data_IF_759159609865
#
_entry.id   IF_759159609865
#
_cell.length_a   1.000
_cell.length_b   1.000
_cell.length_c   1.000
_cell.angle_alpha   90.00
_cell.angle_beta   90.00
_cell.angle_gamma   90.00
#
_symmetry.space_group_name_H-M   'P 1'
#
loop_
_entity.id
_entity.type
_entity.pdbx_description
1 polymer ?
#
# COMPACT_ATOMS: atom_id res chain seq x y z
N UNK A 1 93.65 13.20 16.76
CA UNK A 1 93.56 11.66 16.80
C UNK A 1 92.52 11.15 16.31
N UNK A 2 92.07 10.48 15.32
CA UNK A 2 91.43 9.61 14.16
C UNK A 2 90.73 8.79 15.03
N UNK A 3 89.24 8.45 15.33
CA UNK A 3 88.92 6.85 15.60
C UNK A 3 90.02 5.71 15.52
N UNK A 4 90.55 5.60 14.22
CA UNK A 4 90.93 4.30 13.75
C UNK A 4 93.09 4.72 14.52
N UNK A 5 93.28 5.80 15.22
CA UNK A 5 94.22 6.05 15.68
C UNK A 5 94.26 5.49 17.33
N UNK A 6 92.86 6.33 17.69
CA UNK A 6 92.61 5.93 19.11
C UNK A 6 92.24 4.31 19.21
N UNK A 7 92.13 3.50 18.09
CA UNK A 7 91.66 2.32 18.58
C UNK A 7 92.81 1.43 18.56
N UNK A 8 94.20 2.23 17.59
CA UNK A 8 95.55 1.46 17.43
C UNK A 8 96.34 1.83 18.83
N UNK A 9 96.12 3.09 19.38
CA UNK A 9 96.75 3.24 20.53
C UNK A 9 95.81 2.27 22.01
N UNK A 10 94.66 2.07 21.79
CA UNK A 10 94.27 1.30 22.81
C UNK A 10 94.60 0.15 22.65
N UNK A 11 94.42 -0.49 21.55
CA UNK A 11 95.42 -2.35 21.55
C UNK A 11 96.55 -1.84 21.42
N UNK A 12 97.46 -1.28 21.53
CA UNK A 12 98.76 -1.86 21.36
C UNK A 12 99.10 -1.63 23.03
N UNK A 13 98.08 -0.68 23.83
CA UNK A 13 98.60 -0.27 25.05
C UNK A 13 97.51 -1.03 25.93
N UNK A 14 96.94 -2.27 25.25
CA UNK A 14 95.89 -3.07 26.26
C UNK A 14 96.36 -3.66 27.87
N UNK A 15 97.67 -3.92 27.61
CA UNK A 15 98.16 -4.91 28.38
C UNK A 15 99.36 -3.74 29.66
N UNK A 16 99.33 -2.25 29.16
CA UNK A 16 100.31 -1.88 30.08
C UNK A 16 99.94 -1.91 31.35
N UNK A 17 100.39 -1.54 32.63
CA UNK A 17 100.33 -2.15 33.74
C UNK A 17 99.70 -0.67 34.20
N UNK A 18 100.48 0.26 33.87
CA UNK A 18 99.81 1.76 34.18
C UNK A 18 98.30 2.17 34.20
N UNK A 19 98.18 1.57 33.32
CA UNK A 19 96.39 1.12 32.80
C UNK A 19 95.30 0.39 33.44
N UNK A 20 96.23 -0.52 34.52
CA UNK A 20 95.22 -1.87 34.92
C UNK A 20 95.82 -3.13 34.12
N UNK A 21 96.16 -3.21 33.19
CA UNK A 21 96.32 -3.81 31.98
C UNK A 21 94.87 -5.30 31.38
N UNK A 22 95.35 -5.79 30.58
CA UNK A 22 94.45 -6.80 30.68
C UNK A 22 92.47 -6.53 30.26
N UNK A 23 92.93 -5.33 29.56
CA UNK A 23 91.64 -4.76 29.11
C UNK A 23 91.00 -5.31 28.09
N UNK A 24 89.92 -6.11 27.52
CA UNK A 24 89.39 -6.27 26.60
C UNK A 24 88.16 -6.67 26.34
N UNK A 25 87.52 -5.70 25.38
CA UNK A 25 85.80 -5.60 25.70
C UNK A 25 85.32 -6.90 25.32
N UNK A 26 85.85 -8.01 24.80
CA UNK A 26 85.56 -8.97 25.25
C UNK A 26 85.62 -9.42 27.14
N UNK A 27 86.26 -9.48 27.71
CA UNK A 27 86.20 -10.08 29.32
C UNK A 27 85.74 -8.99 29.32
N UNK A 28 85.27 -7.96 29.63
CA UNK A 28 85.07 -6.93 30.52
C UNK A 28 82.80 -7.12 29.66
N UNK A 29 82.57 -7.66 28.70
CA UNK A 29 81.09 -7.96 28.64
C UNK A 29 80.94 -9.43 29.03
N UNK A 30 81.52 -10.29 29.08
CA UNK A 30 81.51 -11.85 29.80
C UNK A 30 81.36 -11.58 31.38
N UNK A 31 82.49 -10.57 31.84
CA UNK A 31 82.10 -10.33 33.60
C UNK A 31 81.05 -9.58 33.57
N UNK A 32 80.36 -8.64 33.05
CA UNK A 32 79.19 -7.88 33.17
C UNK A 32 78.27 -9.12 32.83
N UNK A 33 77.93 -10.22 31.98
CA UNK A 33 77.12 -11.14 31.42
C UNK A 33 76.77 -11.51 32.79
N UNK A 34 78.15 -12.39 33.19
CA UNK A 34 78.12 -13.41 34.48
C UNK A 34 77.88 -12.53 35.37
N UNK A 35 78.12 -11.45 35.96
CA UNK A 35 77.69 -10.41 36.98
C UNK A 35 75.95 -10.36 37.13
N UNK A 36 75.55 -10.14 36.22
CA UNK A 36 74.09 -9.85 35.98
C UNK A 36 73.52 -11.12 36.31
N UNK A 37 73.68 -12.28 35.73
CA UNK A 37 73.22 -13.58 35.99
C UNK A 37 72.73 -14.39 37.41
N UNK A 38 74.21 -13.64 38.12
CA UNK A 38 74.04 -14.10 39.76
C UNK A 38 73.00 -13.21 40.39
N UNK A 39 72.56 -11.97 40.14
CA UNK A 39 71.65 -11.52 40.48
C UNK A 39 69.76 -11.41 40.08
N UNK A 40 69.77 -12.47 39.59
CA UNK A 40 68.41 -13.09 39.73
C UNK A 40 67.76 -12.34 38.07
N UNK A 41 68.42 -11.31 37.32
CA UNK A 41 67.95 -10.55 36.45
C UNK A 41 68.36 -11.55 35.21
N UNK A 42 67.44 -12.64 35.12
CA UNK A 42 66.94 -13.56 33.86
C UNK A 42 66.34 -12.56 32.71
N UNK A 43 66.71 -12.69 31.72
CA UNK A 43 66.21 -11.35 29.85
C UNK A 43 65.25 -12.22 29.73
N UNK A 44 64.45 -12.85 30.27
CA UNK A 44 62.81 -13.16 29.65
C UNK A 44 62.49 -11.88 29.32
N UNK A 45 62.98 -10.94 28.58
CA UNK A 45 62.65 -10.02 27.63
C UNK A 45 61.65 -10.65 26.40
N UNK A 46 60.77 -11.24 26.56
CA UNK A 46 59.42 -12.06 26.08
C UNK A 46 58.92 -10.66 25.26
N UNK A 47 58.97 -10.14 24.39
CA UNK A 47 59.08 -9.23 23.43
C UNK A 47 57.83 -9.36 23.48
N UNK A 48 56.42 -8.74 23.85
CA UNK A 48 55.15 -8.09 23.82
C UNK A 48 55.02 -8.13 22.18
N UNK A 49 54.95 -9.02 21.45
CA UNK A 49 54.61 -8.69 20.11
C UNK A 49 52.98 -8.43 20.37
N UNK A 50 52.38 -6.53 20.08
CA UNK A 50 51.66 -6.10 20.35
C UNK A 50 51.16 -6.52 18.76
N UNK A 51 50.05 -7.77 18.27
CA UNK A 51 49.63 -8.20 17.38
C UNK A 51 48.68 -7.70 16.93
N UNK A 52 48.08 -7.19 15.75
CA UNK A 52 46.77 -6.55 15.38
C UNK A 52 45.60 -7.10 15.88
N UNK A 53 45.74 -8.40 16.15
CA UNK A 53 44.62 -9.25 17.07
C UNK A 53 44.35 -8.71 18.04
N UNK A 54 45.07 -8.06 18.93
CA UNK A 54 44.69 -7.61 20.21
C UNK A 54 44.34 -6.34 20.53
N UNK A 55 44.84 -5.10 19.07
CA UNK A 55 43.74 -3.88 18.98
C UNK A 55 42.53 -4.51 18.74
N UNK A 56 42.47 -5.40 17.42
CA UNK A 56 41.41 -5.70 17.32
C UNK A 56 39.72 -6.59 18.38
N UNK A 57 40.57 -7.40 19.04
CA UNK A 57 39.99 -7.63 20.82
C UNK A 57 39.71 -6.62 21.11
N UNK A 58 40.51 -5.61 21.38
CA UNK A 58 40.04 -4.48 22.56
C UNK A 58 38.90 -3.61 22.21
N UNK A 59 39.40 -3.53 20.44
CA UNK A 59 37.78 -2.77 19.87
C UNK A 59 36.41 -3.44 20.13
N UNK A 60 36.51 -5.11 19.69
CA UNK A 60 35.12 -5.70 19.58
C UNK A 60 35.00 -6.08 20.99
N UNK A 61 35.64 -6.06 22.04
CA UNK A 61 35.03 -5.97 23.47
C UNK A 61 34.47 -4.72 24.06
N UNK A 62 35.05 -3.49 23.16
CA UNK A 62 34.55 -2.08 23.84
C UNK A 62 32.96 -1.77 23.07
N UNK A 63 33.06 -1.92 21.44
CA UNK A 63 31.92 -1.63 20.80
C UNK A 63 30.69 -3.03 21.17
N UNK A 64 31.20 -4.09 21.62
CA UNK A 64 30.21 -5.39 22.17
C UNK A 64 29.30 -4.71 22.91
N UNK A 65 29.91 -3.98 24.23
CA UNK A 65 29.46 -3.97 25.05
C UNK A 65 28.63 -2.91 25.44
N UNK A 66 28.86 -1.73 24.58
CA UNK A 66 28.37 -0.60 24.55
C UNK A 66 27.31 -0.27 23.24
N UNK A 67 27.36 -1.22 22.24
CA UNK A 67 26.39 -1.21 21.47
C UNK A 67 25.35 -2.33 21.38
N UNK A 68 25.29 -3.51 22.12
CA UNK A 68 24.77 -4.49 22.49
C UNK A 68 24.44 -4.19 23.64
N UNK A 69 24.44 -3.95 24.49
CA UNK A 69 22.80 -3.42 25.75
C UNK A 69 21.95 -1.95 25.38
N UNK A 70 22.29 -1.70 24.52
CA UNK A 70 21.07 -0.49 24.14
C UNK A 70 20.22 -1.07 23.19
N UNK A 71 21.01 -1.64 21.93
CA UNK A 71 20.61 -2.60 21.09
C UNK A 71 19.89 -4.02 21.53
N UNK A 72 20.23 -4.95 22.66
CA UNK A 72 19.48 -5.50 23.23
C UNK A 72 18.29 -5.21 24.01
N UNK A 73 18.32 -3.51 24.55
CA UNK A 73 17.66 -3.18 25.68
C UNK A 73 16.18 -2.52 24.58
N UNK A 74 16.91 -2.32 23.13
CA UNK A 74 15.61 -1.56 22.49
C UNK A 74 14.80 -2.80 21.80
N UNK A 75 15.81 -4.23 21.37
CA UNK A 75 15.15 -5.14 21.01
C UNK A 75 14.36 -5.78 21.87
N UNK A 76 14.63 -5.44 23.14
CA UNK A 76 13.53 -6.04 24.34
C UNK A 76 12.75 -5.03 24.88
N UNK A 77 12.89 -3.62 24.64
CA UNK A 77 11.93 -3.08 24.75
C UNK A 77 10.83 -2.98 23.60
N UNK A 78 11.88 -3.24 22.51
CA UNK A 78 10.27 -3.70 21.16
C UNK A 78 9.81 -5.28 21.34
N UNK A 79 10.65 -6.20 21.75
CA UNK A 79 9.56 -7.48 22.23
C UNK A 79 9.10 -7.40 23.85
N UNK A 80 9.03 -6.05 24.10
CA UNK A 80 7.85 -5.60 25.04
C UNK A 80 6.75 -5.06 24.83
N UNK A 81 7.10 -4.31 23.72
CA UNK A 81 6.15 -3.25 23.42
C UNK A 81 5.32 -4.18 21.63
N UNK A 82 5.76 -4.59 20.95
CA UNK A 82 5.55 -5.48 19.77
C UNK A 82 6.14 -7.04 20.79
N UNK A 83 6.58 -7.65 21.22
CA UNK A 83 6.17 -9.52 21.48
C UNK A 83 5.19 -10.20 21.91
N UNK A 84 4.17 -9.03 22.57
CA UNK A 84 2.46 -9.37 22.85
C UNK A 84 2.10 -9.13 21.36
N UNK A 85 3.05 -9.02 19.88
CA UNK A 85 2.41 -8.76 18.57
C UNK A 85 1.98 -10.27 17.82
N UNK A 86 2.72 -11.06 18.43
CA UNK A 86 3.29 -12.41 17.97
C UNK A 86 1.44 -13.09 17.52
N UNK A 87 0.41 -12.67 18.53
CA UNK A 87 -0.90 -12.92 18.30
C UNK A 87 -1.32 -11.51 17.77
N UNK A 88 -0.97 -10.95 17.64
CA UNK A 88 -2.19 -9.09 17.22
C UNK A 88 -1.39 -9.34 15.22
N UNK A 89 -0.45 -9.98 14.81
CA UNK A 89 -0.42 -9.90 13.79
C UNK A 89 -1.26 -10.27 13.01
N UNK A 90 -2.14 -11.03 13.81
CA UNK A 90 -3.57 -11.67 13.02
C UNK A 90 -4.55 -10.91 13.15
N UNK A 91 -4.68 -10.32 14.64
CA UNK A 91 -5.27 -8.92 14.62
C UNK A 91 -5.25 -7.39 13.88
N UNK A 92 -4.27 -7.29 13.20
CA UNK A 92 -3.94 -6.35 12.30
C UNK A 92 -4.23 -6.40 10.96
N UNK A 93 -4.81 -8.00 10.68
CA UNK A 93 -5.50 -7.86 9.20
C UNK A 93 -6.62 -7.83 9.29
N UNK A 94 -7.37 -7.95 10.15
CA UNK A 94 -8.87 -7.49 10.43
C UNK A 94 -8.95 -6.20 11.28
N UNK A 95 -7.94 -5.77 11.42
CA UNK A 95 -8.13 -4.04 11.47
C UNK A 95 -8.91 -3.40 10.63
N UNK A 96 -10.11 -2.47 10.78
CA UNK A 96 -10.70 -1.30 10.03
C UNK A 96 -10.14 0.20 10.54
N UNK A 97 -10.85 0.91 9.28
CA UNK A 97 -10.38 2.44 9.89
C UNK A 97 -10.53 3.09 10.86
N UNK A 98 -10.35 3.75 11.76
CA UNK A 98 -10.41 3.69 13.35
C UNK A 98 -9.80 2.76 14.40
N UNK A 99 -9.39 1.69 13.87
CA UNK A 99 -8.67 0.76 14.86
C UNK A 99 -7.58 1.36 15.37
N UNK A 100 -6.76 1.05 16.45
CA UNK A 100 -5.57 1.08 17.11
C UNK A 100 -4.11 0.26 16.02
N UNK A 101 -4.67 -0.28 15.53
CA UNK A 101 -3.44 -1.55 14.17
C UNK A 101 -3.80 -0.61 13.31
N UNK A 102 -4.41 -0.36 12.73
CA UNK A 102 -4.81 0.18 11.58
C UNK A 102 -3.70 1.18 10.40
N UNK A 103 -3.16 1.77 11.43
CA UNK A 103 -1.88 2.25 10.76
C UNK A 103 -0.86 1.73 10.34
N UNK A 104 -0.32 0.18 10.93
CA UNK A 104 0.51 -0.78 11.24
C UNK A 104 -0.02 -1.56 9.72
N UNK A 105 -1.36 -1.66 9.68
CA UNK A 105 -1.43 -2.42 8.25
C UNK A 105 -1.39 -1.71 7.31
N UNK A 106 -1.34 -0.58 7.36
CA UNK A 106 -1.34 0.12 5.92
C UNK A 106 0.46 0.77 5.66
N UNK A 107 1.07 0.39 6.77
CA UNK A 107 2.70 0.48 6.70
C UNK A 107 3.19 -0.91 6.58
N UNK A 108 2.10 -1.97 6.59
CA UNK A 108 2.89 -3.15 6.06
C UNK A 108 2.44 -3.61 4.50
N UNK A 109 1.40 -3.15 3.54
CA UNK A 109 0.80 -2.46 2.77
C UNK A 109 1.47 -2.44 1.62
N UNK A 110 2.24 -1.17 2.33
CA UNK A 110 3.04 0.19 1.68
C UNK A 110 4.70 -0.71 1.38
N UNK A 111 4.84 -1.81 2.13
CA UNK A 111 6.31 -2.07 2.47
C UNK A 111 6.26 -3.43 1.27
N UNK A 112 4.93 -3.96 1.67
CA UNK A 112 4.73 -4.72 0.23
C UNK A 112 5.10 -4.69 -1.24
N UNK A 113 4.08 -3.15 -1.58
CA UNK A 113 4.49 -2.53 -2.72
C UNK A 113 5.59 -2.44 -2.97
N UNK A 114 6.84 -1.84 -2.23
CA UNK A 114 7.72 -1.25 -2.05
C UNK A 114 8.83 -2.32 -2.75
N UNK A 115 8.96 -3.36 -1.83
CA UNK A 115 9.50 -4.80 -2.64
C UNK A 115 8.70 -5.43 -3.59
N UNK A 116 7.91 -5.16 -4.37
CA UNK A 116 7.55 -5.47 -4.89
C UNK A 116 7.74 -4.61 -6.72
N UNK A 117 8.74 -5.50 -7.51
CA UNK A 117 9.28 -4.62 -8.51
C UNK A 117 8.87 -4.77 -9.99
N UNK A 118 7.74 -5.61 -10.10
CA UNK A 118 7.08 -5.73 -11.70
C UNK A 118 5.75 -5.53 -11.34
N UNK A 119 5.47 -4.24 -12.29
CA UNK A 119 3.88 -3.32 -12.79
C UNK A 119 2.69 -4.20 -12.61
N UNK A 120 2.78 -5.59 -13.23
CA UNK A 120 2.09 -5.87 -13.08
C UNK A 120 1.48 -6.89 -11.55
N UNK A 121 2.34 -7.15 -11.25
CA UNK A 121 2.56 -7.93 -9.24
C UNK A 121 1.85 -6.30 -8.37
N UNK A 122 2.42 -5.31 -8.64
CA UNK A 122 1.85 -3.94 -8.50
C UNK A 122 0.03 -3.85 -8.57
N UNK A 123 -0.46 -3.89 -10.00
CA UNK A 123 -1.65 -3.37 -9.72
C UNK A 123 -1.95 -4.77 -9.21
N UNK A 124 -1.43 -6.30 -9.21
CA UNK A 124 -2.58 -7.24 -8.36
C UNK A 124 -2.64 -6.78 -6.59
N UNK A 125 -1.51 -6.40 -6.16
CA UNK A 125 -1.58 -6.02 -4.87
C UNK A 125 -2.29 -4.81 -4.79
N UNK A 126 -2.71 -3.81 -5.15
CA UNK A 126 -3.53 -2.75 -5.20
C UNK A 126 -4.47 -3.20 -5.47
N UNK A 127 -5.03 -4.51 -6.37
CA UNK A 127 -6.46 -5.10 -6.55
C UNK A 127 -6.88 -5.84 -4.90
N UNK A 128 -5.57 -6.35 -4.53
CA UNK A 128 -5.94 -7.19 -3.32
C UNK A 128 -6.37 -6.06 -2.00
N UNK A 129 -5.51 -4.68 -2.11
CA UNK A 129 -5.99 -3.49 -1.19
C UNK A 129 -7.26 -3.32 -1.43
N UNK A 130 -7.68 -2.90 -2.77
CA UNK A 130 -9.12 -2.30 -3.07
C UNK A 130 -10.32 -3.22 -2.40
N UNK A 131 -9.98 -4.70 -3.23
CA UNK A 131 -11.04 -5.40 -2.32
C UNK A 131 -10.75 -5.85 -0.74
N UNK A 132 -9.95 -5.46 0.38
CA UNK A 132 -9.76 -5.61 1.74
C UNK A 132 -10.70 -4.24 1.93
N UNK A 133 -10.19 -3.09 1.23
CA UNK A 133 -10.85 -1.80 1.87
C UNK A 133 -12.36 -1.95 1.61
N UNK A 134 -12.93 -2.22 0.62
CA UNK A 134 -14.32 -3.11 0.49
C UNK A 134 -15.15 -3.95 1.75
N UNK A 135 -14.26 -5.19 2.15
CA UNK A 135 -14.65 -5.89 3.08
C UNK A 135 -14.49 -4.77 4.43
N UNK A 136 -13.26 -4.28 4.59
CA UNK A 136 -13.56 -3.00 6.02
C UNK A 136 -14.45 -2.23 6.38
N UNK A 137 -15.33 -1.58 4.65
CA UNK A 137 -16.44 -0.97 4.89
C UNK A 137 -17.88 -1.92 5.23
N UNK A 138 -17.72 -3.60 4.69
CA UNK A 138 -18.68 -4.07 4.77
C UNK A 138 -18.74 -4.52 6.67
N UNK A 139 -18.10 -4.21 7.19
CA UNK A 139 -17.29 -4.74 8.69
C UNK A 139 -17.81 -3.68 9.79
N UNK A 140 -17.31 -2.18 8.88
CA UNK A 140 -17.90 -0.96 9.57
C UNK A 140 -19.32 -0.84 9.50
N UNK A 141 -20.29 -1.53 8.18
CA UNK A 141 -21.86 -1.12 8.15
C UNK A 141 -22.45 -2.16 9.43
N UNK A 142 -21.82 -3.05 9.28
CA UNK A 142 -22.35 -4.25 10.17
C UNK A 142 -21.99 -4.47 11.90
N UNK A 143 -20.76 -3.76 12.05
CA UNK A 143 -20.37 -2.92 13.70
C UNK A 143 -21.51 -2.39 14.56
N UNK A 144 -21.35 -2.10 15.76
CA UNK A 144 -22.11 -1.17 16.77
C UNK A 144 -21.10 0.43 16.86
N UNK A 145 -20.29 0.53 16.35
CA UNK A 145 -19.74 2.16 16.36
C UNK A 145 -20.56 3.53 16.30
N UNK A 146 -20.21 3.76 16.80
CA UNK A 146 -20.96 5.39 16.48
C UNK A 146 -20.55 6.13 15.46
N UNK A 147 -19.21 6.01 14.33
CA UNK A 147 -19.21 6.39 13.36
C UNK A 147 -18.96 6.08 12.26
N UNK A 148 -19.86 5.22 12.25
CA UNK A 148 -19.77 4.13 10.79
C UNK A 148 -19.89 5.21 9.63
N UNK A 149 -20.64 6.15 9.77
CA UNK A 149 -20.66 6.80 8.13
C UNK A 149 -19.28 7.32 7.53
N UNK A 150 -18.23 8.09 8.88
CA UNK A 150 -17.18 8.67 8.86
C UNK A 150 -16.26 7.69 7.82
N UNK A 151 -16.03 6.78 9.04
CA UNK A 151 -15.30 5.22 8.76
C UNK A 151 -15.33 4.22 7.21
N UNK A 152 -16.61 4.71 6.94
CA UNK A 152 -17.42 3.91 5.64
C UNK A 152 -16.81 5.01 4.69
N UNK A 153 -17.29 6.16 4.69
CA UNK A 153 -16.33 6.80 3.38
C UNK A 153 -14.84 6.67 3.40
N UNK A 154 -14.58 6.78 4.46
CA UNK A 154 -12.87 6.66 4.26
C UNK A 154 -12.56 5.18 3.70
N UNK A 155 -13.06 4.12 4.80
CA UNK A 155 -12.65 2.76 3.38
C UNK A 155 -13.23 3.24 1.78
N UNK A 156 -13.95 3.42 1.37
CA UNK A 156 -14.42 3.17 0.30
C UNK A 156 -13.56 4.80 -0.45
N UNK A 157 -13.41 5.58 0.18
CA UNK A 157 -12.24 6.52 -0.95
C UNK A 157 -10.70 5.90 -0.57
N UNK A 158 -10.66 4.83 0.40
CA UNK A 158 -9.17 4.35 0.06
C UNK A 158 -8.97 3.32 -1.09
N UNK A 159 -10.51 2.51 -0.84
CA UNK A 159 -10.74 1.69 -2.40
C UNK A 159 -10.35 2.23 -3.49
N UNK A 160 -11.21 3.55 -3.65
CA UNK A 160 -10.98 4.63 -5.03
C UNK A 160 -9.61 4.94 -5.06
N UNK A 161 -8.80 4.99 -4.54
CA UNK A 161 -7.10 5.52 -4.06
C UNK A 161 -6.36 3.64 -4.80
N UNK A 162 -6.82 2.75 -4.23
CA UNK A 162 -6.09 1.51 -4.74
C UNK A 162 -6.40 1.64 -6.00
N UNK A 163 -7.68 1.52 -6.51
CA UNK A 163 -8.27 1.41 -7.89
C UNK A 163 -7.60 2.16 -8.67
N UNK A 164 -7.61 3.21 -8.57
CA UNK A 164 -6.60 4.52 -9.49
C UNK A 164 -5.51 3.71 -9.55
N UNK A 165 -4.45 3.45 -8.63
CA UNK A 165 -3.15 2.82 -8.54
C UNK A 165 -2.98 1.63 -9.20
N UNK A 166 -4.39 1.21 -8.97
CA UNK A 166 -4.54 -0.61 -10.47
C UNK A 166 -4.10 0.07 -12.07
N UNK A 167 -5.02 1.10 -12.04
CA UNK A 167 -4.98 2.05 -13.34
C UNK A 167 -3.53 2.29 -13.79
N UNK A 168 -3.45 2.78 -13.10
CA UNK A 168 -1.91 3.27 -13.10
C UNK A 168 -0.55 2.60 -13.42
N UNK A 169 -0.73 1.45 -12.55
CA UNK A 169 0.69 0.39 -12.59
C UNK A 169 -0.17 -0.38 -14.07
N UNK A 170 -1.25 -1.04 -14.60
CA UNK A 170 -1.59 -1.05 -15.74
C UNK A 170 -1.35 -0.67 -17.17
N UNK A 171 -1.11 0.97 -16.98
CA UNK A 171 -0.57 1.75 -17.71
C UNK A 171 0.71 1.44 -17.83
N UNK A 172 1.44 0.56 -17.35
CA UNK A 172 2.83 0.57 -17.28
C UNK A 172 3.48 -1.01 -17.69
N UNK A 173 2.34 -1.82 -17.90
CA UNK A 173 2.20 -3.23 -18.03
C UNK A 173 2.41 -3.44 -19.72
N UNK A 174 3.78 -3.15 -20.28
CA UNK A 174 4.08 -3.42 -21.09
C UNK A 174 4.17 -4.84 -21.99
N UNK A 175 3.19 -5.49 -22.43
CA UNK A 175 3.68 -6.76 -23.53
C UNK A 175 2.15 -7.35 -24.05
N UNK A 176 2.48 -7.94 -25.24
CA UNK A 176 1.34 -9.11 -25.58
C UNK A 176 0.38 -9.93 -24.41
N UNK A 177 1.11 -10.17 -23.41
CA UNK A 177 0.31 -10.69 -22.33
C UNK A 177 -0.24 -9.94 -21.25
N UNK A 178 0.13 -8.41 -21.68
CA UNK A 178 -0.75 -7.45 -21.08
C UNK A 178 -2.17 -7.59 -20.92
N UNK A 179 -2.95 -7.68 -21.77
CA UNK A 179 -4.24 -7.62 -22.00
C UNK A 179 -4.81 -8.47 -21.26
N UNK A 180 -4.74 -10.06 -21.46
CA UNK A 180 -5.18 -10.95 -20.24
C UNK A 180 -4.97 -10.43 -18.70
N UNK A 181 -3.79 -10.18 -18.42
CA UNK A 181 -3.63 -9.59 -17.06
C UNK A 181 -4.30 -8.29 -16.71
N UNK A 182 -4.30 -7.50 -17.27
CA UNK A 182 -5.09 -6.24 -17.18
C UNK A 182 -7.15 -6.58 -17.32
N UNK A 183 -7.16 -7.29 -18.36
CA UNK A 183 -8.97 -7.76 -17.65
C UNK A 183 -9.10 -8.86 -16.61
N UNK A 184 -8.33 -9.67 -16.28
CA UNK A 184 -7.87 -10.34 -14.56
C UNK A 184 -8.07 -9.64 -13.70
N UNK A 185 -7.51 -9.12 -14.14
CA UNK A 185 -6.97 -7.08 -12.50
C UNK A 185 -8.37 -6.80 -12.71
N UNK A 186 -9.42 -6.21 -13.62
CA UNK A 186 -10.18 -5.56 -14.26
C UNK A 186 -11.39 -6.44 -13.53
N UNK A 187 -11.37 -7.74 -13.82
CA UNK A 187 -12.61 -8.65 -13.19
C UNK A 187 -12.12 -8.73 -11.72
N UNK A 188 -11.21 -8.81 -11.23
CA UNK A 188 -10.87 -8.99 -9.51
C UNK A 188 -11.59 -7.38 -8.91
N UNK A 189 -11.16 -6.44 -9.55
CA UNK A 189 -11.65 -5.40 -8.92
C UNK A 189 -13.17 -4.92 -9.12
N UNK A 190 -13.98 -5.68 -10.60
CA UNK A 190 -15.66 -5.39 -10.80
C UNK A 190 -16.25 -5.83 -9.49
N UNK A 191 -15.98 -7.55 -9.71
CA UNK A 191 -16.37 -8.59 -8.78
C UNK A 191 -16.75 -8.52 -7.12
N UNK A 192 -15.16 -7.62 -6.78
CA UNK A 192 -15.33 -7.15 -5.40
C UNK A 192 -16.14 -5.73 -5.00
N UNK A 193 -16.50 -5.40 -6.07
CA UNK A 193 -17.25 -3.93 -6.35
C UNK A 193 -18.57 -4.16 -6.00
N UNK A 194 -19.17 -5.13 -6.71
CA UNK A 194 -20.30 -5.71 -6.92
C UNK A 194 -20.89 -6.29 -5.64
N UNK A 195 -20.04 -7.21 -5.19
CA UNK A 195 -20.30 -7.99 -3.64
C UNK A 195 -20.51 -6.85 -2.93
N UNK A 196 -19.96 -5.86 -2.77
CA UNK A 196 -19.64 -4.53 -2.06
C UNK A 196 -21.19 -3.58 -2.33
N UNK A 197 -21.78 -3.40 -3.47
CA UNK A 197 -22.73 -3.29 -3.77
C UNK A 197 -24.27 -3.81 -3.94
N UNK A 198 -23.96 -5.17 -3.62
CA UNK A 198 -24.85 -5.76 -3.45
C UNK A 198 -25.36 -5.84 -2.22
N UNK A 199 -24.46 -6.01 -0.94
CA UNK A 199 -24.51 -5.68 0.56
C UNK A 199 -25.17 -4.74 0.89
N UNK A 200 -24.85 -3.49 0.35
CA UNK A 200 -25.29 -2.33 0.81
C UNK A 200 -26.45 -1.50 0.42
N UNK A 201 -26.56 -1.97 -1.01
CA UNK A 201 -27.94 -1.64 -1.18
C UNK A 201 -29.44 -2.41 -0.38
N UNK A 202 -29.02 -2.78 0.51
CA UNK A 202 -29.90 -3.31 1.87
C UNK A 202 -29.94 -2.41 3.31
N UNK A 203 -28.80 -1.90 3.19
CA UNK A 203 -29.11 -0.76 4.21
C UNK A 203 -29.08 0.53 4.05
N UNK A 204 -30.29 1.36 4.63
CA UNK A 204 -30.16 2.70 4.62
C UNK A 204 -29.51 3.87 4.44
N UNK A 205 -30.07 5.36 3.58
CA UNK A 205 -29.08 6.74 3.91
C UNK A 205 -28.19 6.93 3.03
N UNK A 206 -26.94 6.50 3.54
CA UNK A 206 -25.59 7.14 3.17
C UNK A 206 -24.82 6.32 1.74
N UNK A 207 -25.80 5.73 1.86
CA UNK A 207 -25.51 4.40 0.43
C UNK A 207 -25.14 5.53 -0.99
N UNK A 208 -26.01 6.37 -1.54
CA UNK A 208 -25.82 7.22 -2.93
C UNK A 208 -24.46 7.28 -2.96
N UNK A 209 -23.76 8.54 -2.25
CA UNK A 209 -22.49 9.12 -2.46
C UNK A 209 -21.33 7.58 -2.14
N UNK A 210 -21.54 6.86 -1.13
CA UNK A 210 -20.76 5.86 -1.35
C UNK A 210 -20.64 4.72 -2.45
N UNK A 211 -21.37 4.45 -3.10
CA UNK A 211 -21.99 3.92 -4.52
C UNK A 211 -21.68 4.69 -5.24
N UNK A 212 -21.39 5.86 -5.62
CA UNK A 212 -20.98 6.64 -6.69
C UNK A 212 -19.81 6.40 -6.87
N UNK A 213 -19.09 6.75 -5.21
CA UNK A 213 -17.33 6.38 -5.51
C UNK A 213 -17.16 5.01 -6.35
N UNK A 214 -17.67 4.12 -5.45
CA UNK A 214 -17.90 2.79 -6.17
C UNK A 214 -17.96 2.37 -7.35
N UNK A 215 -18.54 3.33 -7.86
CA UNK A 215 -18.78 3.36 -9.73
C UNK A 215 -18.29 4.25 -10.65
N UNK A 216 -17.56 5.46 -10.14
CA UNK A 216 -16.20 5.87 -10.53
C UNK A 216 -15.28 4.46 -10.84
N UNK A 217 -14.72 4.52 -9.96
CA UNK A 217 -13.74 3.72 -10.07
C UNK A 217 -14.01 2.43 -11.08
N UNK A 218 -14.77 1.81 -10.92
CA UNK A 218 -14.98 0.97 -12.07
C UNK A 218 -14.96 1.45 -13.76
N UNK A 219 -15.55 2.85 -14.11
CA UNK A 219 -15.29 3.38 -14.55
C UNK A 219 -13.80 3.87 -15.22
N UNK A 220 -12.96 3.78 -14.39
CA UNK A 220 -11.50 4.44 -14.63
C UNK A 220 -11.09 2.74 -14.80
N UNK A 221 -11.24 1.73 -14.01
CA UNK A 221 -11.10 0.56 -15.12
C UNK A 221 -11.31 0.44 -16.60
N UNK A 222 -12.68 0.55 -16.91
CA UNK A 222 -13.10 0.02 -17.72
C UNK A 222 -12.59 0.54 -19.01
N UNK A 223 -12.68 2.25 -18.52
CA UNK A 223 -11.71 3.17 -19.74
C UNK A 223 -10.24 2.63 -19.90
N UNK A 224 -9.67 2.09 -18.82
CA UNK A 224 -7.96 1.43 -18.84
C UNK A 224 -7.97 0.09 -20.03
N UNK A 225 -9.18 -0.70 -19.64
CA UNK A 225 -9.15 -1.89 -20.54
C UNK A 225 -9.89 -1.55 -22.17
N UNK A 226 -10.52 -0.31 -22.36
CA UNK A 226 -10.77 0.15 -23.51
C UNK A 226 -9.55 0.62 -24.45
N UNK A 227 -9.00 1.27 -23.43
CA UNK A 227 -8.13 1.80 -24.11
C UNK A 227 -6.79 0.74 -24.40
N UNK A 228 -6.89 -0.37 -23.90
CA UNK A 228 -5.85 -1.90 -24.36
C UNK A 228 -6.46 -1.87 -25.42
N UNK A 229 -7.58 -2.47 -25.27
CA UNK A 229 -8.13 -3.05 -26.36
C UNK A 229 -8.16 -1.99 -27.59
N UNK A 230 -8.05 -0.97 -27.74
CA UNK A 230 -7.92 -0.21 -28.76
C UNK A 230 -6.38 -0.46 -29.70
N UNK A 231 -6.03 0.04 -28.58
CA UNK A 231 -4.19 0.13 -28.73
C UNK A 231 -3.74 -1.82 -29.37
N UNK A 232 -4.33 -2.60 -28.48
CA UNK A 232 -4.13 -4.24 -28.87
C UNK A 232 -5.23 -5.01 -28.55
N UNK A 233 -6.25 -5.01 -29.89
CA UNK A 233 -7.54 -5.87 -29.76
C UNK A 233 -6.94 -7.15 -29.67
N UNK A 234 -7.45 -7.87 -28.49
CA UNK A 234 -7.81 -9.15 -27.82
C UNK A 234 -8.87 -9.74 -27.63
N UNK A 235 -9.16 -10.50 -27.11
CA UNK A 235 -10.30 -11.78 -27.33
C UNK A 235 -10.48 -11.68 -25.54
N UNK A 236 -9.38 -11.46 -24.85
CA UNK A 236 -9.96 -11.42 -23.30
C UNK A 236 -10.28 -9.96 -23.05
N UNK A 237 -10.24 -8.87 -23.91
CA UNK A 237 -10.27 -7.44 -23.89
C UNK A 237 -11.35 -7.43 -23.98
N UNK A 238 -12.21 -7.77 -25.59
CA UNK A 238 -13.11 -7.38 -25.84
C UNK A 238 -14.58 -8.39 -25.03
N UNK A 239 -14.05 -9.59 -24.50
CA UNK A 239 -14.89 -10.88 -23.71
C UNK A 239 -15.43 -9.85 -22.20
N UNK A 240 -14.01 -9.02 -22.20
CA UNK A 240 -14.55 -8.20 -20.62
C UNK A 240 -15.41 -6.92 -21.02
N UNK A 241 -15.05 -6.35 -21.99
CA UNK A 241 -15.86 -5.18 -22.52
C UNK A 241 -17.36 -5.74 -23.03
N UNK A 242 -17.53 -7.04 -23.10
CA UNK A 242 -18.77 -7.13 -23.80
C UNK A 242 -19.80 -7.84 -22.28
N UNK A 243 -19.36 -8.11 -21.28
CA UNK A 243 -19.55 -8.60 -20.16
C UNK A 243 -20.06 -7.30 -19.32
N UNK A 244 -19.29 -6.25 -19.37
CA UNK A 244 -19.54 -4.80 -18.73
C UNK A 244 -20.41 -4.26 -19.49
N UNK A 245 -20.51 -4.40 -20.94
CA UNK A 245 -21.63 -3.51 -21.58
C UNK A 245 -22.92 -4.32 -21.21
N UNK A 246 -23.03 -5.32 -21.31
CA UNK A 246 -24.43 -6.02 -20.75
C UNK A 246 -24.73 -6.06 -19.50
N UNK A 247 -24.01 -6.59 -18.45
CA UNK A 247 -24.45 -5.55 -17.08
C UNK A 247 -24.56 -4.09 -17.33
N UNK A 248 -23.94 -3.19 -17.34
CA UNK A 248 -24.47 -1.85 -17.66
C UNK A 248 -25.83 -1.59 -18.05
N UNK A 249 -26.06 -2.63 -18.74
CA UNK A 249 -27.25 -2.17 -20.00
C UNK A 249 -28.66 -2.66 -18.88
N UNK A 250 -28.08 -4.14 -18.26
CA UNK A 250 -29.16 -4.49 -17.33
C UNK A 250 -29.38 -3.47 -16.47
N UNK A 251 -28.92 -3.04 -15.15
CA UNK A 251 -28.26 -1.96 -14.11
C UNK A 251 -29.14 -0.77 -14.32
N UNK A 252 -28.73 -0.44 -15.87
CA UNK A 252 -29.73 0.87 -16.41
C UNK A 252 -30.78 0.73 -16.40
N UNK A 253 -31.40 -0.58 -17.31
CA UNK A 253 -32.60 -0.73 -17.05
C UNK A 253 -33.49 -0.79 -15.71
N UNK A 254 -33.11 -1.67 -15.07
CA UNK A 254 -33.23 -2.40 -13.49
C UNK A 254 -33.48 -0.46 -12.99
N UNK A 255 -32.89 0.25 -12.81
CA UNK A 255 -32.82 1.35 -11.96
C UNK A 255 -33.91 2.43 -12.75
N UNK A 256 -34.01 2.54 -13.94
CA UNK A 256 -35.00 3.27 -14.72
C UNK A 256 -36.38 2.64 -14.46
N UNK A 257 -36.43 1.75 -14.70
CA UNK A 257 -38.16 1.05 -13.59
C UNK A 257 -38.04 0.59 -12.46
N UNK A 258 -37.22 0.76 -11.73
CA UNK A 258 -37.40 1.23 -10.00
C UNK A 258 -37.87 2.28 -9.43
N UNK A 259 -37.33 3.62 -10.14
CA UNK A 259 -37.26 5.24 -10.58
C UNK A 259 -38.54 5.68 -11.12
N UNK A 260 -39.15 4.57 -12.01
CA UNK A 260 -40.97 5.04 -12.58
C UNK A 260 -41.58 4.36 -11.66
N UNK A 261 -41.52 3.67 -10.96
CA UNK A 261 -42.88 2.49 -9.65
C UNK A 261 -42.09 3.42 -8.79
N UNK A 262 -41.35 3.67 -7.94
CA UNK A 262 -40.74 5.12 -6.99
C UNK A 262 -42.13 6.29 -7.01
N UNK A 263 -41.82 6.81 -8.31
CA UNK A 263 -42.09 7.71 -9.11
C UNK A 263 -44.11 7.53 -8.87
N UNK A 264 -44.31 6.60 -9.33
CA UNK A 264 -45.99 6.18 -9.43
C UNK A 264 -46.19 6.13 -7.86
N UNK A 265 -45.48 5.48 -7.66
CA UNK A 265 -45.86 5.32 -5.77
C UNK A 265 -45.83 6.51 -5.10
N UNK A 266 -45.22 6.97 -5.23
CA UNK A 266 -45.07 8.78 -4.91
C UNK A 266 -46.47 9.87 -5.47
N UNK A 267 -46.75 9.55 -7.02
CA UNK A 267 -47.55 10.51 -7.03
C UNK A 267 -49.10 10.14 -6.67
N UNK A 268 -48.76 8.66 -6.73
CA UNK A 268 -50.45 8.26 -6.35
C UNK A 268 -50.49 8.42 -4.77
N UNK A 269 -49.73 8.63 -3.63
CA UNK A 269 -49.55 8.59 -2.57
C UNK A 269 -49.70 10.17 -1.92
N UNK A 270 -49.04 10.96 -2.99
CA UNK A 270 -49.59 12.60 -2.91
C UNK A 270 -51.00 12.95 -3.15
N UNK A 271 -51.17 12.22 -4.38
CA UNK A 271 -52.99 12.04 -4.72
C UNK A 271 -54.16 12.17 -3.66
N UNK A 272 -53.36 10.48 -3.04
CA UNK A 272 -54.45 10.30 -2.35
C UNK A 272 -54.91 11.20 -0.92
N UNK A 273 -53.43 11.99 -0.59
CA UNK A 273 -53.26 12.66 0.84
C UNK A 273 -53.59 14.08 0.19
N UNK A 274 -54.47 14.56 -1.15
CA UNK A 274 -54.30 15.45 -1.83
C UNK A 274 -53.39 16.67 -1.82
N UNK A 275 -52.36 16.17 -1.32
CA UNK A 275 -50.60 16.93 -1.04
C UNK A 275 -50.44 17.42 -2.39
N UNK A 276 -50.83 17.00 -3.75
CA UNK A 276 -49.97 16.82 -4.64
C UNK A 276 -50.11 18.14 -5.35
N UNK A 277 -49.01 18.82 -5.11
CA UNK A 277 -48.95 20.88 -5.62
C UNK A 277 -48.08 20.53 -6.78
N UNK A 278 -47.99 21.83 -7.84
CA UNK A 278 -48.24 21.99 -9.32
C UNK A 278 -46.65 21.70 -9.06
N UNK A 279 -45.50 21.98 -8.23
CA UNK A 279 -43.89 22.04 -8.35
C UNK A 279 -43.64 20.38 -8.51
N UNK A 280 -44.77 19.89 -7.57
CA UNK A 280 -44.02 18.53 -6.87
C UNK A 280 -44.66 17.29 -8.48
N UNK A 281 -45.88 17.75 -8.87
CA UNK A 281 -46.06 16.82 -10.08
C UNK A 281 -45.18 17.57 -11.12
N UNK A 282 -44.54 18.77 -11.57
CA UNK A 282 -43.79 19.09 -12.24
C UNK A 282 -42.28 18.24 -12.10
N UNK A 283 -41.87 17.89 -11.17
CA UNK A 283 -40.31 17.58 -10.79
C UNK A 283 -41.03 15.97 -11.15
N UNK A 284 -41.74 15.25 -10.93
CA UNK A 284 -42.23 14.39 -11.07
C UNK A 284 -42.11 13.86 -12.51
N UNK A 285 -42.73 14.86 -13.33
CA UNK A 285 -42.77 14.66 -14.92
C UNK A 285 -41.13 14.91 -15.31
N UNK A 286 -40.85 15.79 -14.99
CA UNK A 286 -39.44 16.04 -15.00
C UNK A 286 -38.32 15.08 -14.89
N UNK A 287 -37.97 14.57 -13.98
CA UNK A 287 -37.71 13.12 -13.75
C UNK A 287 -37.67 12.11 -14.63
N UNK A 288 -39.16 11.91 -14.69
CA UNK A 288 -39.51 10.78 -15.34
C UNK A 288 -38.93 10.97 -16.81
N UNK A 289 -39.41 12.23 -17.62
CA UNK A 289 -38.44 12.66 -19.10
C UNK A 289 -37.47 12.27 -18.94
N UNK A 290 -36.39 12.74 -18.10
CA UNK A 290 -35.05 12.69 -17.78
C UNK A 290 -34.36 10.92 -18.31
N UNK A 291 -35.54 10.26 -18.23
CA UNK A 291 -35.04 9.27 -18.09
C UNK A 291 -35.97 8.20 -19.10
N UNK A 292 -36.65 8.72 -20.21
CA UNK A 292 -37.66 8.09 -20.57
C UNK A 292 -37.08 7.45 -22.44
N UNK A 293 -35.93 7.83 -22.34
CA UNK A 293 -35.30 8.01 -24.36
C UNK A 293 -34.20 6.75 -24.03
N UNK A 294 -34.29 6.22 -22.37
CA UNK A 294 -33.21 5.38 -22.40
C UNK A 294 -32.81 4.02 -22.95
N UNK A 295 -34.06 3.66 -23.31
CA UNK A 295 -33.99 2.34 -24.49
C UNK A 295 -34.08 2.46 -25.52
N UNK A 296 -34.44 3.50 -26.01
CA UNK A 296 -33.83 4.34 -27.78
C UNK A 296 -32.59 4.30 -27.63
N UNK A 297 -31.78 5.65 -26.38
CA UNK A 297 -30.23 5.30 -26.75
C UNK A 297 -29.38 4.01 -26.37
N UNK A 298 -29.90 3.13 -25.46
CA UNK A 298 -29.19 1.46 -25.78
C UNK A 298 -29.41 0.69 -26.28
N UNK A 299 -30.62 0.63 -27.48
CA UNK A 299 -30.45 0.25 -28.50
C UNK A 299 -29.64 0.73 -29.82
N UNK A 300 -29.51 1.79 -29.63
CA UNK A 300 -28.31 2.91 -30.83
C UNK A 300 -26.78 2.22 -30.50
N UNK A 301 -26.32 2.52 -28.58
CA UNK A 301 -25.34 2.18 -28.06
C UNK A 301 -24.80 0.38 -28.43
N UNK A 302 -26.17 0.00 -28.26
CA UNK A 302 -25.88 -1.57 -29.23
C UNK A 302 -25.37 -1.95 -30.56
N UNK A 303 -26.20 -1.27 -31.39
CA UNK A 303 -25.44 -1.17 -32.45
C UNK A 303 -24.14 -0.26 -33.20
N UNK A 304 -23.57 0.33 -32.24
CA UNK A 304 -22.30 1.28 -31.87
C UNK A 304 -21.62 0.53 -31.59
N UNK A 305 -21.73 -0.04 -30.42
CA UNK A 305 -20.84 -1.49 -29.72
C UNK A 305 -20.68 -2.51 -30.81
N UNK A 306 -21.36 -3.04 -31.10
CA UNK A 306 -21.14 -4.39 -32.36
C UNK A 306 -20.07 -3.60 -33.68
N UNK A 307 -20.17 -2.63 -33.69
CA UNK A 307 -19.79 -1.86 -34.72
C UNK A 307 -18.00 -1.71 -34.14
N UNK A 308 -17.58 -1.64 -32.98
CA UNK A 308 -16.37 -1.69 -32.09
C UNK A 308 -16.07 -0.26 -31.61
N UNK A 309 -17.06 0.41 -31.63
CA UNK A 309 -17.66 1.69 -31.20
C UNK A 309 -17.16 1.85 -29.57
N UNK A 310 -16.33 1.34 -28.89
CA UNK A 310 -16.06 0.76 -27.12
C UNK A 310 -16.34 2.32 -26.71
N UNK A 311 -14.93 3.07 -26.99
CA UNK A 311 -14.95 4.32 -26.58
C UNK A 311 -16.34 5.47 -26.44
N UNK A 312 -16.71 5.21 -27.60
CA UNK A 312 -17.99 6.38 -27.83
C UNK A 312 -19.35 5.66 -26.53
N UNK A 313 -19.68 4.25 -26.72
CA UNK A 313 -20.33 3.52 -25.98
C UNK A 313 -20.46 4.00 -24.40
N UNK A 314 -18.98 3.50 -24.07
CA UNK A 314 -19.16 3.26 -22.49
C UNK A 314 -19.12 5.15 -21.62
N UNK A 315 -18.44 5.75 -22.82
CA UNK A 315 -18.38 7.38 -22.56
C UNK A 315 -20.26 7.59 -22.12
N UNK A 316 -20.70 6.94 -23.10
CA UNK A 316 -22.81 7.82 -23.20
C UNK A 316 -23.51 6.50 -21.74
N UNK A 317 -22.89 5.75 -22.04
CA UNK A 317 -22.78 5.04 -20.39
C UNK A 317 -23.31 5.46 -19.32
N UNK A 318 -21.89 6.14 -19.08
CA UNK A 318 -21.41 7.01 -17.85
C UNK A 318 -22.17 7.96 -17.94
N UNK A 319 -22.42 8.93 -19.47
CA UNK A 319 -23.66 10.01 -18.92
C UNK A 319 -25.06 9.30 -18.62
N UNK A 320 -25.95 8.35 -18.75
CA UNK A 320 -26.77 8.10 -18.25
C UNK A 320 -26.81 7.53 -16.86
N UNK A 321 -25.84 6.84 -16.75
CA UNK A 321 -25.23 6.74 -14.94
C UNK A 321 -25.26 8.03 -14.30
N UNK A 322 -24.84 9.22 -14.79
CA UNK A 322 -24.74 10.61 -13.55
C UNK A 322 -26.63 10.57 -13.80
N UNK A 323 -27.16 10.56 -15.11
CA UNK A 323 -28.29 10.79 -15.01
C UNK A 323 -29.76 10.51 -13.88
N UNK A 324 -29.25 8.77 -14.38
CA UNK A 324 -30.04 7.96 -12.88
C UNK A 324 -29.52 8.41 -11.64
N UNK A 325 -28.29 8.41 -11.36
CA UNK A 325 -27.82 8.93 -9.65
C UNK A 325 -28.47 10.26 -9.43
N UNK A 326 -28.88 11.44 -10.38
CA UNK A 326 -29.23 12.56 -10.24
C UNK A 326 -31.13 12.56 -9.84
N UNK A 327 -31.78 11.32 -10.69
CA UNK A 327 -32.77 11.31 -10.60
C UNK A 327 -33.57 10.58 -9.40
N UNK A 328 -32.37 9.72 -8.85
CA UNK A 328 -32.56 8.89 -7.61
C UNK A 328 -32.59 9.63 -6.44
N UNK A 329 -31.62 10.47 -6.53
CA UNK A 329 -31.43 11.82 -5.50
C UNK A 329 -32.84 12.37 -5.66
N UNK A 330 -33.12 13.01 -6.52
CA UNK A 330 -34.90 13.81 -6.76
C UNK A 330 -35.81 12.63 -5.93
N UNK A 331 -35.73 11.09 -6.37
CA UNK A 331 -37.15 10.91 -5.78
C UNK A 331 -36.37 10.39 -4.40
N UNK A 332 -35.52 10.56 -3.72
CA UNK A 332 -35.05 10.29 -2.59
C UNK A 332 -35.73 11.92 -1.51
N UNK A 333 -35.57 12.75 -1.97
CA UNK A 333 -36.08 13.97 -1.93
C UNK A 333 -37.70 13.83 -1.76
N UNK A 334 -37.82 13.75 -2.68
CA UNK A 334 -39.94 13.45 -3.00
C UNK A 334 -39.90 11.98 -1.86
N UNK A 335 -39.86 11.24 -1.51
CA UNK A 335 -39.90 10.23 -0.48
C UNK A 335 -40.09 10.89 0.77
N UNK A 336 -38.99 11.94 1.21
CA UNK A 336 -38.44 12.80 2.18
C UNK A 336 -39.91 13.48 3.00
N UNK A 337 -40.50 14.13 1.53
CA UNK A 337 -41.36 15.13 1.40
C UNK A 337 -42.99 14.32 2.09
N UNK A 338 -42.99 12.76 1.35
CA UNK A 338 -44.25 12.61 1.97
C UNK A 338 -43.91 11.87 3.76
N UNK A 339 -42.90 11.49 4.21
CA UNK A 339 -42.64 11.58 5.52
C UNK A 339 -42.62 12.49 6.17
N UNK A 340 -42.60 13.72 5.83
CA UNK A 340 -42.25 14.99 6.56
C UNK A 340 -43.99 15.04 7.35
N UNK A 341 -43.83 15.57 8.84
CA UNK A 341 -44.92 15.89 9.70
C UNK A 341 -45.79 16.93 8.89
N UNK A 342 -47.20 16.66 8.34
CA UNK A 342 -47.85 17.31 8.18
C UNK A 342 -48.20 18.51 8.93
N UNK A 343 -48.34 19.46 9.23
CA UNK A 343 -48.43 21.00 9.73
C UNK A 343 -49.84 21.36 9.87
#
# INVERSE_FOLDING_TARGET
>A
MTNRELIKFLKDHQDDPKLGGGFSHKDLWNDFAKKNSDYGFEENSESFKFTWKVYLDYLTHIGSKAVLRPVGAALMAFMLVFGGWVTTVNASFGSVPGDFLYPVKLVTERTQLMFTANSEQRARLHAEFAGRRLDEALDIASSTRSNKDVLMKTAVENFRIEVVSVTDELKNVSSAEGAAAVTDLANAVDRKAEEYSAVIGQSSGDVVEVTAVVVEAQEQVTKTVVTEHEEQPQKETEKYLDTVFQKDIVDIRNRVDMINLRLNRIETALLNNKTLTLDLSNTIKITRTATADFDERIQDLSSIFAAGGYRTVFAKISEMKIVLVNAETVVADLEIVLTAPQQ
#
